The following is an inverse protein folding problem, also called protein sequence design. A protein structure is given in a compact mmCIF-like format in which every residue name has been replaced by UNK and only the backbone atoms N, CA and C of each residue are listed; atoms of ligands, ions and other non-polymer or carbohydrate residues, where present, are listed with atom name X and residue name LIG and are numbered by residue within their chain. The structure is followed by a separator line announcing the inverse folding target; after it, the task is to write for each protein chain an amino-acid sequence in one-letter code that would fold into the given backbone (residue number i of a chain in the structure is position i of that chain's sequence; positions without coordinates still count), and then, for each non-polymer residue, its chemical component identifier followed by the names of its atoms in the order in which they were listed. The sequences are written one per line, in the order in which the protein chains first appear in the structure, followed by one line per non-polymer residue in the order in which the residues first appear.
data_IF_594293410502
#
_entry.id   IF_594293410502
#
_cell.length_a   1.000
_cell.length_b   1.000
_cell.length_c   1.000
_cell.angle_alpha   90.00
_cell.angle_beta   90.00
_cell.angle_gamma   90.00
#
_symmetry.space_group_name_H-M   'P 1'
#
loop_
_entity.id
_entity.type
_entity.pdbx_description
1 polymer ?
#
# COMPACT_ATOMS: atom_id res chain seq x y z
N UNK A 1 45.91 -1.50 -0.66
CA UNK A 1 44.83 -1.10 1.28
C UNK A 1 43.63 -1.36 1.10
N UNK A 2 42.42 -1.01 -0.31
CA UNK A 2 41.52 -0.98 -0.01
C UNK A 2 40.79 -2.17 -0.07
N UNK A 3 41.31 -3.67 -0.34
CA UNK A 3 41.06 -5.09 -0.17
C UNK A 3 40.45 -5.46 0.88
N UNK A 4 40.85 -4.67 2.26
CA UNK A 4 40.49 -5.81 3.19
C UNK A 4 39.46 -5.13 3.88
N UNK A 5 38.74 -3.85 3.85
CA UNK A 5 37.45 -3.25 4.17
C UNK A 5 36.44 -4.18 4.32
N UNK A 6 35.71 -4.69 2.86
CA UNK A 6 35.13 -5.82 2.63
C UNK A 6 35.11 -7.46 2.73
N UNK A 7 35.98 -7.95 3.25
CA UNK A 7 36.64 -8.96 3.40
C UNK A 7 35.37 -10.31 4.09
N UNK A 8 35.14 -9.19 5.26
CA UNK A 8 34.18 -9.79 5.96
C UNK A 8 32.61 -10.33 5.29
N UNK A 9 32.42 -9.64 4.77
CA UNK A 9 31.21 -9.30 3.66
C UNK A 9 31.32 -10.55 2.26
N UNK A 10 32.57 -10.38 1.78
CA UNK A 10 33.49 -10.86 0.67
C UNK A 10 32.84 -12.56 1.21
N UNK A 11 33.69 -12.82 2.39
CA UNK A 11 33.36 -14.28 2.81
C UNK A 11 31.78 -14.35 3.08
N UNK A 12 31.18 -13.76 3.87
CA UNK A 12 29.67 -13.93 4.02
C UNK A 12 28.79 -14.86 2.61
N UNK A 13 29.05 -13.36 1.03
CA UNK A 13 28.64 -13.97 0.20
C UNK A 13 29.34 -15.43 -0.16
N UNK A 14 30.59 -16.02 -0.28
CA UNK A 14 31.35 -16.86 -0.62
C UNK A 14 30.41 -18.35 0.42
N UNK A 15 30.33 -17.90 1.14
CA UNK A 15 29.77 -18.63 2.22
C UNK A 15 28.33 -18.87 1.65
N UNK A 16 27.66 -17.76 1.43
CA UNK A 16 25.68 -17.58 1.28
C UNK A 16 26.11 -18.53 -0.33
N UNK A 17 26.77 -18.46 -1.26
CA UNK A 17 27.44 -19.36 -2.43
C UNK A 17 27.35 -20.66 -1.77
N UNK A 18 28.58 -21.28 -1.32
CA UNK A 18 28.73 -22.40 -0.90
C UNK A 18 27.34 -23.60 -0.11
N UNK A 19 27.11 -22.55 1.01
CA UNK A 19 26.44 -23.41 1.58
C UNK A 19 24.73 -23.36 1.04
N UNK A 20 24.58 -22.48 0.28
CA UNK A 20 22.74 -22.38 0.01
C UNK A 20 22.01 -21.68 0.99
N UNK A 21 22.61 -20.99 2.25
CA UNK A 21 22.28 -20.16 3.42
C UNK A 21 22.95 -18.86 3.87
N UNK A 22 21.84 -17.51 3.98
CA UNK A 22 22.19 -16.38 4.08
C UNK A 22 22.51 -16.23 5.81
N UNK A 23 23.39 -16.70 6.18
CA UNK A 23 23.69 -16.01 7.86
C UNK A 23 23.87 -14.65 8.27
N UNK A 24 23.72 -14.56 9.34
CA UNK A 24 24.14 -13.19 9.95
C UNK A 24 25.32 -12.39 9.28
N UNK A 25 24.60 -10.96 8.82
CA UNK A 25 25.29 -10.27 8.88
C UNK A 25 25.37 -8.50 8.83
N UNK A 26 24.63 -8.44 10.12
CA UNK A 26 24.44 -7.10 11.19
C UNK A 26 25.74 -6.06 11.20
N UNK A 27 26.28 -6.52 11.16
CA UNK A 27 27.64 -5.67 11.46
C UNK A 27 28.32 -4.64 10.24
N UNK A 28 27.90 -6.03 9.29
CA UNK A 28 28.91 -5.67 7.72
C UNK A 28 27.38 -4.39 7.30
N UNK A 29 26.37 -4.57 7.90
CA UNK A 29 25.54 -4.13 6.98
C UNK A 29 25.00 -2.21 8.14
N UNK A 30 25.44 -2.68 9.10
CA UNK A 30 25.61 -1.82 10.02
C UNK A 30 26.60 -0.56 9.34
N UNK A 31 27.70 -1.33 9.44
CA UNK A 31 29.10 -0.43 8.11
C UNK A 31 28.82 0.05 7.04
N UNK A 32 28.30 -0.34 6.38
CA UNK A 32 27.22 0.02 5.40
C UNK A 32 26.88 1.68 4.94
N UNK A 33 26.05 1.13 6.58
CA UNK A 33 25.24 2.74 6.84
C UNK A 33 26.20 4.29 7.55
N UNK A 34 27.25 3.61 7.79
CA UNK A 34 28.50 4.43 7.99
C UNK A 34 29.49 4.89 6.92
N UNK A 35 29.24 4.49 6.03
CA UNK A 35 30.64 4.39 4.90
C UNK A 35 31.07 5.50 4.00
N UNK A 36 31.77 6.12 3.76
CA UNK A 36 32.02 6.90 2.60
C UNK A 36 31.92 6.61 1.38
N UNK A 37 31.39 7.50 0.32
CA UNK A 37 31.34 7.41 -0.75
C UNK A 37 32.31 6.49 -1.77
N UNK A 38 33.57 6.19 -1.79
CA UNK A 38 35.07 5.79 -1.96
C UNK A 38 34.80 4.26 -1.14
N UNK A 39 34.56 4.13 -0.29
CA UNK A 39 33.73 2.91 0.47
C UNK A 39 33.09 2.13 -0.34
N UNK A 40 31.94 2.64 -0.46
CA UNK A 40 30.96 2.26 -1.01
C UNK A 40 31.51 2.04 -2.43
N UNK A 41 31.98 2.57 -3.15
CA UNK A 41 32.42 2.46 -4.81
C UNK A 41 32.95 1.13 -4.73
N UNK A 42 34.22 0.80 -3.36
CA UNK A 42 35.18 -0.51 -3.69
C UNK A 42 34.19 -1.77 -2.95
N UNK A 43 32.67 -1.40 -2.63
CA UNK A 43 31.96 -2.38 -2.19
C UNK A 43 31.57 -2.99 -3.44
N UNK A 44 30.59 -1.86 -4.19
CA UNK A 44 29.88 -2.09 -5.22
C UNK A 44 31.04 -2.93 -6.48
N UNK A 45 31.65 -2.46 -6.47
CA UNK A 45 33.16 -3.32 -7.18
C UNK A 45 33.37 -4.74 -6.74
N UNK A 46 33.53 -4.72 -5.52
CA UNK A 46 33.62 -6.52 -4.98
C UNK A 46 32.17 -7.23 -5.41
N UNK A 47 31.25 -6.33 -5.18
CA UNK A 47 29.78 -7.27 -5.58
C UNK A 47 29.83 -8.02 -6.80
N UNK A 48 30.83 -7.07 -8.27
CA UNK A 48 30.74 -7.71 -9.40
C UNK A 48 31.53 -9.42 -9.71
N UNK A 49 31.84 -9.96 -8.35
CA UNK A 49 32.40 -10.96 -8.37
C UNK A 49 31.48 -12.30 -7.89
N UNK A 50 29.91 -11.42 -7.53
CA UNK A 50 28.77 -12.24 -6.86
C UNK A 50 27.93 -12.21 -7.48
N UNK A 51 28.15 -11.59 -8.62
CA UNK A 51 26.61 -12.07 -9.44
C UNK A 51 25.82 -13.34 -9.79
N UNK A 52 25.26 -14.38 -9.29
CA UNK A 52 24.76 -15.39 -9.06
C UNK A 52 23.39 -15.98 -9.06
N UNK A 53 23.14 -16.75 -9.83
CA UNK A 53 21.67 -17.55 -9.80
C UNK A 53 21.37 -18.01 -8.45
N UNK A 54 22.64 -18.11 -7.37
CA UNK A 54 22.14 -18.93 -5.81
C UNK A 54 21.03 -17.69 -4.79
N UNK A 55 19.89 -18.13 -4.67
CA UNK A 55 19.12 -17.80 -3.91
C UNK A 55 19.45 -16.50 -2.28
N UNK A 56 20.18 -17.89 -2.12
CA UNK A 56 21.13 -17.12 -1.09
C UNK A 56 22.56 -15.98 -1.00
N UNK A 57 22.80 -16.10 -2.56
CA UNK A 57 23.60 -14.82 -2.63
C UNK A 57 22.45 -13.77 -2.98
N UNK A 58 21.42 -13.80 -3.55
CA UNK A 58 20.36 -13.27 -3.95
C UNK A 58 19.66 -12.62 -2.68
N UNK A 59 19.36 -12.91 -1.44
CA UNK A 59 19.16 -12.29 -0.27
C UNK A 59 20.10 -11.59 0.34
N UNK A 60 21.15 -12.18 0.50
CA UNK A 60 22.46 -10.94 0.72
C UNK A 60 22.97 -9.88 0.14
N UNK A 61 22.40 -10.29 -1.48
CA UNK A 61 22.35 -8.78 -2.08
C UNK A 61 21.28 -8.30 -1.70
N UNK A 62 20.10 -8.53 -1.91
CA UNK A 62 19.02 -7.92 -1.23
C UNK A 62 19.48 -7.03 -0.20
N UNK A 63 19.56 -7.36 0.89
CA UNK A 63 19.71 -6.94 2.41
C UNK A 63 21.14 -5.86 2.22
N UNK A 64 22.26 -6.00 1.51
CA UNK A 64 23.47 -5.28 1.34
C UNK A 64 22.56 -3.80 0.38
N UNK A 65 22.24 -3.93 -0.63
CA UNK A 65 21.33 -3.26 -1.42
C UNK A 65 20.57 -2.30 -0.66
N UNK A 66 19.66 -2.83 -0.08
CA UNK A 66 18.54 -2.19 1.50
C UNK A 66 19.83 -1.29 1.91
N UNK A 67 20.57 -2.01 2.71
CA UNK A 67 21.77 -0.85 3.42
C UNK A 67 21.74 0.29 2.70
N UNK A 68 22.45 0.13 1.39
CA UNK A 68 22.80 1.02 0.69
C UNK A 68 21.93 2.23 0.42
N UNK A 69 20.53 1.60 0.31
CA UNK A 69 19.74 2.90 0.19
C UNK A 69 19.33 3.75 1.61
N UNK A 70 19.19 2.71 2.61
CA UNK A 70 19.06 3.70 3.84
C UNK A 70 20.10 4.45 4.28
N UNK A 71 21.54 4.08 3.71
CA UNK A 71 22.81 4.83 4.06
C UNK A 71 22.53 6.77 2.78
N UNK A 72 22.04 6.08 1.71
CA UNK A 72 22.18 7.44 0.43
C UNK A 72 20.83 7.84 1.09
N UNK A 73 19.89 7.48 1.83
CA UNK A 73 18.80 8.09 2.34
C UNK A 73 18.90 9.04 3.63
N UNK A 74 20.09 8.75 4.59
CA UNK A 74 20.41 9.22 5.54
C UNK A 74 20.95 10.89 5.68
N UNK A 75 20.19 11.74 5.74
CA UNK A 75 20.17 13.32 6.72
C UNK A 75 22.18 13.50 7.02
N UNK A 76 22.33 12.22 7.44
CA UNK A 76 23.85 12.24 8.34
C UNK A 76 24.72 12.29 7.36
N UNK A 77 24.25 12.30 6.20
CA UNK A 77 25.38 12.30 5.05
C UNK A 77 25.70 13.18 4.60
N UNK A 78 24.75 14.37 4.78
CA UNK A 78 25.29 15.63 4.52
C UNK A 78 24.95 16.01 3.15
N UNK A 79 23.55 15.93 2.63
CA UNK A 79 22.68 16.35 1.37
C UNK A 79 23.20 16.11 0.47
N UNK A 80 24.31 14.93 0.26
CA UNK A 80 25.38 14.50 -1.32
C UNK A 80 24.28 13.79 -2.14
N UNK A 81 24.25 13.90 -2.94
CA UNK A 81 23.70 13.80 -4.12
C UNK A 81 25.13 12.50 -4.32
N UNK A 82 24.33 10.80 -4.70
CA UNK A 82 25.61 9.82 -5.17
C UNK A 82 26.25 11.07 -5.96
N UNK A 83 27.68 10.34 -6.29
CA UNK A 83 28.42 10.93 -6.93
C UNK A 83 27.89 9.90 -8.18
N UNK A 84 28.07 10.39 -9.64
CA UNK A 84 27.62 9.67 -10.67
C UNK A 84 28.58 7.84 -11.11
N UNK A 85 29.70 8.18 -10.40
CA UNK A 85 30.58 7.00 -10.14
C UNK A 85 29.72 6.06 -9.59
N UNK A 86 29.01 6.19 -8.49
CA UNK A 86 28.48 5.19 -8.13
C UNK A 86 26.68 4.65 -8.68
N UNK A 87 26.44 5.76 -9.18
CA UNK A 87 25.47 5.42 -10.20
C UNK A 87 25.85 4.09 -11.50
N UNK A 88 27.22 4.81 -12.11
CA UNK A 88 27.44 3.79 -12.97
C UNK A 88 27.87 2.22 -12.89
N UNK A 89 28.50 2.19 -11.26
CA UNK A 89 28.64 0.99 -10.75
C UNK A 89 27.28 0.43 -10.36
N UNK A 90 26.34 0.39 -10.06
CA UNK A 90 25.10 0.16 -9.64
C UNK A 90 24.19 0.01 -11.27
N UNK A 91 24.25 0.56 -12.13
CA UNK A 91 23.76 0.54 -13.22
C UNK A 91 24.33 -1.08 -14.52
N UNK A 92 26.24 -1.08 -13.69
CA UNK A 92 26.94 -2.15 -14.21
C UNK A 92 26.17 -3.38 -13.34
N UNK A 93 26.14 -3.31 -12.18
CA UNK A 93 25.65 -4.51 -11.20
C UNK A 93 24.04 -4.86 -11.39
N UNK A 94 23.15 -3.97 -11.75
CA UNK A 94 21.85 -3.94 -12.50
C UNK A 94 21.47 -5.11 -13.63
N UNK A 95 22.20 -4.50 -14.69
CA UNK A 95 22.36 -5.27 -15.87
C UNK A 95 23.14 -6.43 -15.88
N UNK A 96 23.78 -7.09 -14.89
CA UNK A 96 23.63 -8.61 -14.39
C UNK A 96 23.42 -9.47 -13.48
N UNK A 97 22.47 -8.48 -12.86
CA UNK A 97 21.48 -9.09 -11.79
C UNK A 97 20.42 -9.72 -12.71
N UNK A 98 20.13 -10.60 -12.38
CA UNK A 98 18.36 -11.71 -13.08
C UNK A 98 17.11 -10.52 -12.90
N UNK A 99 16.68 -10.90 -14.09
CA UNK A 99 15.20 -9.44 -13.79
C UNK A 99 14.67 -9.88 -12.70
N UNK A 100 14.03 -11.20 -12.52
CA UNK A 100 13.47 -11.76 -11.30
C UNK A 100 13.94 -11.82 -10.27
N UNK A 101 14.66 -11.05 -9.62
CA UNK A 101 15.63 -11.15 -8.34
C UNK A 101 14.99 -9.96 -7.27
N UNK A 102 14.87 -10.48 -6.60
CA UNK A 102 14.40 -9.01 -5.80
C UNK A 102 15.38 -8.19 -5.10
N UNK A 103 17.03 -8.44 -5.22
CA UNK A 103 18.32 -8.00 -4.88
C UNK A 103 18.13 -6.21 -5.74
N UNK A 104 17.48 -6.93 -7.03
CA UNK A 104 17.22 -6.21 -8.32
C UNK A 104 16.43 -4.74 -7.93
N UNK A 105 15.39 -5.26 -7.32
CA UNK A 105 14.10 -4.42 -6.52
C UNK A 105 14.88 -3.32 -5.36
N UNK A 106 15.68 -3.72 -4.63
CA UNK A 106 16.37 -3.21 -3.70
C UNK A 106 17.47 -2.17 -4.40
N UNK A 107 17.98 -2.52 -5.62
CA UNK A 107 18.80 -1.86 -5.73
C UNK A 107 18.62 -0.54 -7.14
N UNK A 108 17.42 -0.67 -7.78
CA UNK A 108 16.63 0.10 -8.52
C UNK A 108 16.21 1.66 -7.37
N UNK A 109 15.83 0.72 -5.78
CA UNK A 109 15.38 1.34 -4.85
C UNK A 109 16.14 2.32 -4.64
N UNK A 110 17.82 1.75 -4.32
CA UNK A 110 18.79 3.06 -4.03
C UNK A 110 19.15 3.95 -4.87
N UNK A 111 18.97 3.77 -6.16
CA UNK A 111 18.89 5.09 -7.40
C UNK A 111 17.75 6.17 -7.13
N UNK A 112 16.56 5.56 -7.02
CA UNK A 112 15.43 6.32 -6.39
C UNK A 112 15.54 7.42 -5.12
N UNK A 113 16.13 6.74 -3.91
CA UNK A 113 16.48 7.15 -2.35
C UNK A 113 18.07 7.94 -3.37
N UNK A 114 18.68 8.12 -3.71
CA UNK A 114 19.71 9.31 -4.47
C UNK A 114 19.58 10.37 -4.63
N UNK A 115 17.90 10.77 -5.02
CA UNK A 115 17.83 12.08 -5.85
C UNK A 115 18.33 12.89 -6.71
N UNK A 116 19.26 12.43 -7.28
CA UNK A 116 20.63 12.60 -8.67
C UNK A 116 19.38 13.13 -10.14
N UNK A 117 19.68 13.98 -10.29
CA UNK A 117 19.37 13.74 -11.84
C UNK A 117 19.61 12.42 -12.92
N UNK A 118 20.91 12.02 -12.61
CA UNK A 118 21.29 11.08 -13.76
C UNK A 118 21.28 9.87 -12.55
N UNK A 119 20.45 9.64 -11.75
CA UNK A 119 20.07 8.41 -10.69
C UNK A 119 18.41 8.21 -11.32
N UNK A 120 18.13 9.47 -11.55
CA UNK A 120 16.46 9.02 -11.86
C UNK A 120 16.62 8.87 -13.27
N UNK A 121 16.92 9.78 -14.15
CA UNK A 121 16.87 9.18 -15.52
C UNK A 121 17.05 7.92 -16.01
N UNK A 122 18.45 7.54 -14.81
CA UNK A 122 18.49 5.86 -15.18
C UNK A 122 18.05 5.03 -14.53
N UNK A 123 17.01 5.39 -13.49
CA UNK A 123 15.97 4.86 -12.83
C UNK A 123 14.82 4.58 -14.26
N UNK A 124 14.65 5.96 -14.81
CA UNK A 124 13.26 5.90 -15.47
C UNK A 124 13.43 4.90 -16.97
N UNK A 125 14.72 4.82 -17.24
CA UNK A 125 15.52 3.80 -18.09
C UNK A 125 15.62 2.40 -17.84
N UNK A 126 16.09 2.19 -17.00
CA UNK A 126 16.06 0.54 -16.39
C UNK A 126 14.79 -0.15 -16.37
N UNK A 127 13.83 0.36 -15.62
CA UNK A 127 12.07 0.63 -15.41
C UNK A 127 11.53 -0.47 -17.45
N UNK A 128 12.15 1.00 -17.83
CA UNK A 128 11.14 0.82 -18.93
C UNK A 128 12.35 -0.76 -20.22
N UNK A 129 13.27 -0.72 -19.83
CA UNK A 129 14.23 -1.44 -20.57
C UNK A 129 14.20 -2.82 -20.48
N UNK A 130 14.09 -3.32 -18.87
CA UNK A 130 14.01 -4.51 -17.79
C UNK A 130 13.15 -3.76 -16.79
N UNK A 131 11.79 -4.44 -17.36
CA UNK A 131 10.21 -4.18 -16.52
C UNK A 131 10.75 -5.20 -14.95
N UNK A 132 10.09 -4.99 -13.89
CA UNK A 132 10.46 -5.88 -12.87
C UNK A 132 9.03 -6.69 -12.64
N UNK A 133 9.54 -7.55 -12.23
CA UNK A 133 8.38 -8.86 -12.57
C UNK A 133 7.36 -9.11 -11.96
N UNK A 134 6.98 -8.05 -10.80
CA UNK A 134 5.74 -7.94 -10.36
C UNK A 134 5.16 -6.76 -9.34
N UNK A 135 4.21 -6.27 -8.71
CA UNK A 135 3.98 -4.74 -8.39
C UNK A 135 4.49 -4.48 -7.19
N UNK A 136 4.90 -5.69 -6.34
CA UNK A 136 5.39 -5.40 -4.81
C UNK A 136 6.84 -5.16 -5.19
N UNK A 137 7.74 -5.75 -6.64
CA UNK A 137 8.82 -5.11 -6.60
C UNK A 137 8.48 -3.61 -7.19
N UNK A 138 8.02 -3.29 -7.68
CA UNK A 138 7.92 -2.50 -8.14
C UNK A 138 7.17 -1.22 -7.52
N UNK A 139 6.70 -1.56 -6.44
CA UNK A 139 6.12 -0.60 -5.30
C UNK A 139 7.45 -0.07 -4.39
N UNK A 140 8.49 -1.51 -4.06
CA UNK A 140 9.61 -1.27 -3.30
C UNK A 140 10.99 -0.60 -4.06
N UNK A 141 10.96 -0.46 -5.79
CA UNK A 141 11.44 0.31 -6.37
C UNK A 141 10.90 1.87 -5.83
N UNK A 142 10.29 2.00 -6.12
CA UNK A 142 9.48 3.43 -6.62
C UNK A 142 9.15 4.34 -5.11
N UNK A 143 8.97 3.36 -3.88
CA UNK A 143 8.65 3.96 -3.03
C UNK A 143 9.20 4.94 -2.35
N UNK A 144 10.36 5.45 -2.56
CA UNK A 144 11.14 7.04 -2.12
C UNK A 144 10.60 7.64 -2.62
N UNK A 145 10.31 7.84 -4.28
CA UNK A 145 9.91 9.04 -4.60
C UNK A 145 8.75 9.45 -4.35
N UNK A 146 7.96 8.68 -3.59
CA UNK A 146 6.78 9.87 -2.41
C UNK A 146 7.31 10.32 -1.49
N UNK A 147 8.37 10.14 -1.24
CA UNK A 147 8.30 10.70 0.49
C UNK A 147 9.13 11.77 0.61
N UNK A 148 9.55 12.29 -0.47
CA UNK A 148 10.90 13.69 -0.60
C UNK A 148 10.11 14.78 -1.28
N UNK A 149 10.44 15.74 -0.30
CA UNK A 149 10.01 16.84 -0.35
C UNK A 149 10.72 18.10 -1.88
N UNK A 150 11.60 17.92 -1.68
CA UNK A 150 12.67 18.33 -2.87
C UNK A 150 12.88 17.26 -4.08
N UNK A 151 12.15 16.23 -4.79
CA UNK A 151 12.28 15.55 -5.77
C UNK A 151 12.52 16.17 -6.86
N UNK A 152 13.51 16.02 -7.77
CA UNK A 152 13.76 16.51 -9.18
C UNK A 152 12.91 15.34 -10.17
N UNK A 153 11.40 15.45 -10.27
CA UNK A 153 10.72 14.52 -10.56
C UNK A 153 10.69 15.00 -12.33
N UNK A 154 11.08 15.95 -12.50
CA UNK A 154 11.40 15.98 -13.87
C UNK A 154 12.21 15.54 -14.74
N UNK A 155 13.19 15.07 -14.14
CA UNK A 155 14.66 13.92 -14.50
C UNK A 155 13.88 12.45 -14.67
N UNK A 156 12.25 12.32 -14.67
CA UNK A 156 11.96 11.69 -14.71
C UNK A 156 10.87 11.08 -15.95
N UNK A 157 10.55 12.24 -16.17
CA UNK A 157 9.90 12.49 -17.65
C UNK A 157 9.75 12.84 -18.73
N UNK A 158 9.34 12.90 -20.21
CA UNK A 158 8.16 11.60 -20.10
C UNK A 158 8.87 10.13 -20.06
N UNK A 159 10.21 9.80 -19.86
CA UNK A 159 10.68 8.53 -19.81
C UNK A 159 9.68 7.47 -19.24
N UNK A 160 9.42 7.52 -18.13
CA UNK A 160 8.34 6.71 -16.89
C UNK A 160 7.51 6.34 -17.27
N UNK A 161 6.74 7.25 -18.52
CA UNK A 161 5.53 6.97 -18.79
C UNK A 161 5.67 5.89 -19.74
N UNK A 162 6.89 5.48 -20.80
CA UNK A 162 6.75 4.63 -21.16
C UNK A 162 6.84 3.21 -20.26
N UNK A 163 6.54 3.03 -18.87
CA UNK A 163 6.53 2.23 -17.79
C UNK A 163 4.88 1.26 -18.11
N UNK A 164 4.00 2.48 -18.92
CA UNK A 164 2.31 2.08 -18.60
C UNK A 164 2.60 1.15 -19.24
N UNK A 165 3.64 0.14 -20.70
CA UNK A 165 2.95 -0.81 -20.95
C UNK A 165 3.27 -1.91 -20.30
N UNK A 166 3.58 -1.72 -19.34
CA UNK A 166 3.84 -3.04 -18.00
C UNK A 166 3.20 -2.80 -17.09
N UNK A 167 2.11 -4.78 -17.01
CA UNK A 167 1.36 -4.29 -15.78
C UNK A 167 1.80 -4.15 -14.22
N UNK A 168 3.44 -4.69 -14.32
CA UNK A 168 4.10 -4.60 -13.23
C UNK A 168 4.10 -3.26 -12.64
N UNK A 169 4.11 -2.56 -13.44
CA UNK A 169 4.55 -0.86 -12.89
C UNK A 169 4.16 0.15 -13.19
N UNK A 170 2.61 0.18 -14.26
CA UNK A 170 1.59 0.85 -14.35
C UNK A 170 0.92 1.60 -13.49
N UNK A 171 0.70 0.66 -12.55
CA UNK A 171 -0.48 1.47 -11.47
C UNK A 171 0.21 2.26 -10.14
N UNK A 172 1.81 1.99 -10.17
CA UNK A 172 2.63 2.58 -8.79
C UNK A 172 3.05 4.30 -10.23
N UNK A 173 3.56 3.65 -11.26
CA UNK A 173 3.71 4.70 -12.29
C UNK A 173 2.60 5.83 -12.10
N UNK A 174 1.37 5.48 -12.16
CA UNK A 174 0.14 6.43 -12.46
C UNK A 174 0.18 7.20 -11.53
N UNK A 175 0.34 6.35 -9.86
CA UNK A 175 0.03 6.68 -8.65
C UNK A 175 0.78 7.75 -8.18
N UNK A 176 2.33 7.90 -8.87
CA UNK A 176 3.43 8.33 -9.07
C UNK A 176 3.31 10.18 -9.36
N UNK A 177 2.89 9.80 -10.61
CA UNK A 177 1.96 11.28 -11.94
C UNK A 177 1.28 11.84 -10.78
N UNK A 178 0.24 10.88 -10.36
CA UNK A 178 -1.05 11.49 -9.80
C UNK A 178 -0.72 12.37 -8.40
N UNK A 179 0.22 11.43 -7.78
CA UNK A 179 0.97 12.28 -6.44
C UNK A 179 1.66 13.82 -6.66
N UNK A 180 2.27 13.94 -7.51
CA UNK A 180 2.83 14.88 -7.76
C UNK A 180 1.79 16.16 -8.29
N UNK A 181 0.77 16.01 -8.79
CA UNK A 181 -0.25 17.02 -8.65
C UNK A 181 -0.92 17.37 -7.22
N UNK A 182 -1.46 16.00 -6.96
CA UNK A 182 -2.20 16.13 -5.66
C UNK A 182 -1.22 17.11 -4.37
N UNK A 183 -0.08 16.93 -4.14
CA UNK A 183 0.85 17.43 -3.51
C UNK A 183 1.30 19.10 -3.86
N UNK A 184 0.61 19.14 -4.77
CA UNK A 184 1.11 21.09 -5.95
C UNK A 184 3.03 20.53 -6.07
N UNK A 185 3.20 19.66 -6.21
CA UNK A 185 4.96 19.49 -7.29
C UNK A 185 5.14 20.09 -8.22
N UNK A 186 3.79 19.67 -8.81
CA UNK A 186 3.62 19.65 -10.57
C UNK A 186 2.92 20.70 -10.61
N UNK A 187 2.42 21.51 -11.63
CA UNK A 187 1.26 22.47 -11.84
C UNK A 187 0.28 21.91 -13.09
N UNK A 188 0.98 21.06 -13.49
CA UNK A 188 0.50 20.15 -14.69
C UNK A 188 0.57 18.62 -14.76
N UNK A 189 -0.25 17.80 -14.80
CA UNK A 189 0.01 16.69 -15.09
C UNK A 189 1.05 15.79 -16.02
N UNK A 190 2.01 15.37 -15.73
CA UNK A 190 3.07 15.26 -16.07
C UNK A 190 2.86 13.95 -17.22
N UNK A 191 1.41 13.54 -17.35
CA UNK A 191 1.03 12.23 -18.58
C UNK A 191 0.07 13.15 -19.37
N UNK A 192 0.03 14.68 -19.58
CA UNK A 192 -0.44 15.10 -20.18
C UNK A 192 -0.67 15.05 -22.17
N UNK A 193 0.50 14.66 -22.30
CA UNK A 193 0.39 14.69 -23.79
C UNK A 193 -0.14 13.02 -24.24
N UNK A 194 0.03 12.31 -22.80
CA UNK A 194 -0.64 10.90 -23.65
C UNK A 194 -2.19 11.16 -23.12
N UNK A 195 -2.67 11.89 -22.43
CA UNK A 195 -4.39 11.95 -21.81
C UNK A 195 -5.68 11.30 -23.11
N UNK A 196 -5.17 11.11 -24.49
CA UNK A 196 -5.61 10.42 -25.17
C UNK A 196 -5.52 9.04 -25.47
N UNK A 197 -4.17 8.37 -25.17
CA UNK A 197 -4.34 7.46 -24.80
C UNK A 197 -4.78 6.58 -22.86
N UNK A 198 -4.54 7.44 -22.29
CA UNK A 198 -5.21 6.68 -21.05
C UNK A 198 -6.45 6.77 -20.82
N UNK A 199 -7.23 7.78 -21.46
CA UNK A 199 -9.03 7.66 -22.03
C UNK A 199 -8.80 6.08 -22.60
N UNK A 200 -8.39 5.92 -23.38
CA UNK A 200 -8.40 4.57 -24.66
C UNK A 200 -8.10 3.39 -23.66
N UNK A 201 -7.03 3.40 -22.83
CA UNK A 201 -6.66 2.53 -21.40
C UNK A 201 -7.94 2.09 -20.36
N UNK A 202 -8.40 3.54 -20.40
CA UNK A 202 -9.21 3.40 -19.23
C UNK A 202 -11.02 2.52 -19.87
N UNK A 203 -11.54 3.11 -20.93
CA UNK A 203 -12.21 2.17 -22.14
C UNK A 203 -11.71 1.09 -22.13
N UNK A 204 -11.02 0.34 -22.48
CA UNK A 204 -10.60 -1.03 -22.44
C UNK A 204 -10.43 -2.15 -21.11
N UNK A 205 -9.82 -1.41 -20.48
CA UNK A 205 -10.27 -1.58 -19.00
C UNK A 205 -11.63 -2.10 -18.52
N UNK A 206 -11.81 -1.05 -18.63
CA UNK A 206 -13.71 -1.15 -18.30
C UNK A 206 -14.59 -2.14 -18.70
N UNK A 207 -14.61 -1.89 -20.06
CA UNK A 207 -14.72 -3.09 -20.74
C UNK A 207 -14.92 -4.44 -20.91
N UNK A 208 -13.47 -4.41 -20.10
CA UNK A 208 -12.75 -6.00 -19.50
C UNK A 208 -13.53 -6.23 -18.60
N UNK A 209 -13.56 -5.77 -17.95
CA UNK A 209 -14.52 -5.51 -16.35
C UNK A 209 -15.77 -5.68 -16.37
N UNK A 210 -16.60 -4.97 -17.33
CA UNK A 210 -18.13 -5.14 -17.55
C UNK A 210 -18.00 -6.12 -18.06
N UNK A 211 -17.26 -7.49 -19.10
CA UNK A 211 -17.59 -8.37 -19.74
C UNK A 211 -17.37 -9.63 -18.63
N UNK A 212 -16.48 -9.87 -17.29
CA UNK A 212 -15.84 -10.39 -16.13
C UNK A 212 -17.15 -10.53 -15.44
N UNK A 213 -18.33 -9.08 -15.33
CA UNK A 213 -19.09 -8.94 -14.45
C UNK A 213 -20.64 -10.03 -15.21
N UNK A 214 -20.44 -9.72 -16.63
CA UNK A 214 -21.96 -10.43 -16.94
C UNK A 214 -21.61 -12.00 -17.44
N UNK A 215 -20.51 -12.39 -16.71
CA UNK A 215 -20.13 -13.97 -17.04
C UNK A 215 -19.38 -14.52 -15.86
N UNK A 216 -20.93 -15.27 -14.90
CA UNK A 216 -19.98 -15.53 -13.40
C UNK A 216 -19.01 -16.70 -13.82
N UNK A 217 -18.22 -16.91 -13.15
CA UNK A 217 -17.34 -18.35 -13.52
C UNK A 217 -18.44 -19.38 -12.92
N UNK A 218 -18.06 -20.55 -13.67
CA UNK A 218 -18.43 -21.65 -13.77
C UNK A 218 -18.30 -23.18 -12.85
N UNK A 219 -16.62 -22.20 -12.27
CA UNK A 219 -15.72 -23.10 -11.61
C UNK A 219 -15.23 -22.36 -10.66
N UNK A 220 -14.51 -23.06 -9.47
CA UNK A 220 -13.61 -22.40 -8.45
C UNK A 220 -12.19 -22.17 -8.88
N UNK A 221 -11.83 -22.96 -10.14
CA UNK A 221 -10.73 -21.92 -10.79
C UNK A 221 -11.06 -21.15 -11.72
N UNK A 222 -11.80 -20.65 -12.56
CA UNK A 222 -11.87 -19.50 -13.02
C UNK A 222 -12.71 -18.66 -11.91
N UNK A 223 -12.84 -18.94 -11.20
CA UNK A 223 -13.38 -17.70 -10.05
C UNK A 223 -12.00 -17.17 -9.33
N UNK A 224 -11.14 -18.26 -9.48
CA UNK A 224 -9.95 -17.45 -8.44
C UNK A 224 -9.06 -16.67 -9.60
N UNK A 225 -9.02 -17.23 -11.02
CA UNK A 225 -8.17 -16.57 -12.16
C UNK A 225 -9.19 -15.11 -12.37
N UNK A 226 -10.40 -15.12 -12.29
CA UNK A 226 -11.04 -13.94 -12.25
C UNK A 226 -11.46 -13.23 -11.40
N UNK A 227 -10.94 -13.08 -9.96
CA UNK A 227 -11.18 -12.55 -8.70
C UNK A 227 -9.33 -12.35 -9.04
N UNK A 228 -8.17 -13.11 -9.49
CA UNK A 228 -7.18 -12.37 -9.64
C UNK A 228 -7.00 -10.99 -10.83
N UNK A 229 -7.99 -11.43 -11.98
CA UNK A 229 -8.05 -10.56 -12.96
C UNK A 229 -8.36 -9.22 -12.62
N UNK A 230 -9.48 -9.13 -11.77
CA UNK A 230 -10.12 -8.26 -11.34
C UNK A 230 -9.94 -7.66 -9.85
N UNK A 231 -8.69 -8.03 -9.27
CA UNK A 231 -7.72 -7.53 -8.74
C UNK A 231 -6.73 -6.55 -9.21
N UNK A 232 -6.27 -7.17 -10.16
CA UNK A 232 -5.26 -6.73 -10.80
C UNK A 232 -5.36 -5.61 -11.70
N UNK A 233 -6.70 -5.54 -12.58
CA UNK A 233 -7.29 -4.37 -12.92
C UNK A 233 -8.06 -3.03 -12.25
N UNK A 234 -8.74 -3.36 -11.27
CA UNK A 234 -9.17 -2.44 -10.37
C UNK A 234 -8.14 -1.67 -10.16
N UNK A 235 -6.76 -1.77 -9.25
CA UNK A 235 -5.51 -0.72 -9.00
C UNK A 235 -5.28 -0.06 -9.91
N UNK A 236 -5.40 -0.44 -10.98
CA UNK A 236 -4.59 0.26 -12.71
C UNK A 236 -5.92 1.22 -13.01
N UNK A 237 -7.46 0.75 -13.25
CA UNK A 237 -8.38 1.75 -13.67
C UNK A 237 -8.93 2.71 -12.30
N UNK A 238 -8.17 2.53 -11.09
CA UNK A 238 -8.78 3.77 -10.21
C UNK A 238 -7.46 4.84 -10.69
N UNK A 239 -6.29 4.63 -10.88
CA UNK A 239 -5.02 5.37 -11.06
C UNK A 239 -5.73 6.04 -12.49
N UNK A 240 -5.87 5.72 -13.82
CA UNK A 240 -6.45 6.15 -14.45
C UNK A 240 -7.40 6.80 -14.63
N UNK A 241 -8.52 6.93 -13.75
CA UNK A 241 -9.25 7.91 -13.24
C UNK A 241 -9.07 8.81 -12.82
N UNK A 242 -8.23 8.79 -12.06
CA UNK A 242 -7.35 9.75 -11.12
C UNK A 242 -6.68 10.77 -12.36
N UNK A 243 -5.74 9.82 -12.98
CA UNK A 243 -4.57 10.53 -13.73
C UNK A 243 -5.92 11.70 -14.96
N UNK A 244 -6.86 11.17 -15.62
CA UNK A 244 -7.54 11.66 -16.35
C UNK A 244 -8.31 12.88 -15.79
N UNK A 245 -8.95 12.24 -14.40
CA UNK A 245 -9.37 13.89 -13.84
C UNK A 245 -8.62 14.54 -13.71
N UNK A 246 -7.23 14.66 -12.72
CA UNK A 246 -6.15 15.71 -12.47
C UNK A 246 -5.88 16.23 -13.72
N UNK A 247 -5.67 15.54 -15.02
CA UNK A 247 -5.56 16.48 -16.50
C UNK A 247 -6.68 17.25 -16.74
N UNK A 248 -7.47 17.06 -15.99
CA UNK A 248 -8.57 17.80 -16.76
C UNK A 248 -9.07 17.87 -18.35
N UNK A 249 -9.00 16.49 -18.88
CA UNK A 249 -9.86 16.47 -20.78
C UNK A 249 -10.76 16.05 -20.62
N UNK A 250 -11.69 17.09 -20.95
CA UNK A 250 -13.46 16.66 -21.27
C UNK A 250 -13.40 15.19 -21.64
N UNK A 251 -12.70 15.28 -22.74
CA UNK A 251 -13.17 13.86 -23.66
C UNK A 251 -13.47 12.63 -22.83
N UNK A 252 -12.88 12.64 -21.65
CA UNK A 252 -12.82 11.53 -20.46
C UNK A 252 -14.11 10.95 -19.83
N UNK A 253 -14.76 12.23 -20.02
CA UNK A 253 -16.47 12.49 -18.71
C UNK A 253 -16.96 10.96 -20.06
N UNK A 254 -16.78 10.58 -21.17
CA UNK A 254 -17.99 9.44 -21.52
C UNK A 254 -16.99 8.19 -21.35
N UNK A 255 -16.10 8.16 -21.01
CA UNK A 255 -15.26 6.39 -20.34
C UNK A 255 -15.63 6.75 -18.94
N UNK A 256 -15.57 7.88 -18.14
CA UNK A 256 -15.72 7.80 -16.45
C UNK A 256 -17.07 7.46 -16.35
N UNK A 257 -18.44 7.94 -17.74
CA UNK A 257 -19.30 7.45 -17.29
C UNK A 257 -19.90 5.89 -17.87
N UNK A 258 -18.97 5.56 -18.49
CA UNK A 258 -19.06 3.82 -18.23
C UNK A 258 -18.07 3.00 -17.14
N UNK A 259 -17.56 3.96 -17.01
CA UNK A 259 -16.89 3.04 -15.33
C UNK A 259 -17.63 3.35 -14.13
N UNK A 260 -18.67 4.48 -13.79
CA UNK A 260 -19.39 4.40 -12.82
C UNK A 260 -20.37 3.53 -12.91
N UNK A 261 -21.24 2.33 -14.06
CA UNK A 261 -21.96 1.75 -14.21
C UNK A 261 -21.50 0.54 -13.93
N UNK A 262 -19.99 0.50 -13.89
CA UNK A 262 -19.58 -0.85 -13.24
C UNK A 262 -19.85 -1.19 -11.64
N UNK A 263 -20.25 -2.64 -10.82
CA UNK A 263 -21.16 -3.13 -10.31
C UNK A 263 -19.73 -2.59 -8.83
N UNK A 264 -18.19 -2.46 -9.29
CA UNK A 264 -17.14 -2.59 -8.34
C UNK A 264 -17.64 -1.06 -7.42
N UNK A 265 -17.98 -0.89 -6.02
CA UNK A 265 -17.89 0.18 -5.47
C UNK A 265 -17.04 0.87 -5.75
N UNK A 266 -15.52 0.89 -5.54
CA UNK A 266 -14.07 1.74 -5.38
C UNK A 266 -14.37 2.40 -6.71
N UNK A 267 -14.31 1.63 -7.83
CA UNK A 267 -14.42 2.37 -9.17
C UNK A 267 -15.63 3.53 -9.14
N UNK A 268 -17.07 2.47 -8.66
CA UNK A 268 -17.76 3.97 -9.13
C UNK A 268 -17.74 5.05 -8.38
N UNK A 269 -16.74 5.17 -6.82
CA UNK A 269 -16.68 6.38 -6.44
C UNK A 269 -15.89 7.23 -6.82
N UNK A 270 -14.12 6.60 -7.45
CA UNK A 270 -13.25 7.28 -8.15
C UNK A 270 -13.92 7.89 -9.23
N UNK A 271 -14.61 7.14 -10.14
CA UNK A 271 -15.36 7.71 -11.30
C UNK A 271 -16.30 9.26 -10.93
N UNK A 272 -17.62 8.68 -9.86
CA UNK A 272 -17.94 9.97 -9.75
C UNK A 272 -17.14 10.91 -9.36
N UNK A 273 -16.31 11.10 -7.98
CA UNK A 273 -14.91 11.85 -8.24
C UNK A 273 -14.65 13.09 -9.19
N UNK A 274 -14.34 12.17 -9.93
CA UNK A 274 -13.71 12.32 -11.60
C UNK A 274 -14.42 12.93 -12.11
N UNK A 275 -15.57 12.94 -12.45
CA UNK A 275 -17.21 13.47 -13.46
C UNK A 275 -17.01 15.13 -12.64
N UNK A 276 -17.04 14.73 -11.05
CA UNK A 276 -17.69 15.94 -10.62
C UNK A 276 -16.15 17.25 -11.09
N UNK A 277 -14.98 17.02 -10.49
CA UNK A 277 -14.13 17.34 -10.93
C UNK A 277 -13.94 17.64 -12.67
N UNK A 278 -14.39 17.28 -13.64
CA UNK A 278 -14.52 17.40 -14.99
C UNK A 278 -15.64 18.30 -15.29
N UNK A 279 -16.64 18.61 -14.72
CA UNK A 279 -17.92 19.59 -14.59
C UNK A 279 -18.89 18.83 -15.00
N UNK A 280 -19.55 17.26 -14.78
CA UNK A 280 -20.63 16.48 -14.71
C UNK A 280 -21.21 16.36 -13.42
N UNK A 281 -21.42 17.21 -12.51
CA UNK A 281 -21.39 17.27 -11.31
C UNK A 281 -22.52 16.58 -10.81
N UNK A 282 -23.88 16.69 -11.69
CA UNK A 282 -25.24 16.27 -11.37
C UNK A 282 -25.08 14.74 -10.83
N UNK A 283 -24.42 13.83 -12.17
CA UNK A 283 -24.18 12.32 -12.25
C UNK A 283 -23.11 12.12 -11.00
N UNK A 284 -22.30 12.82 -10.98
CA UNK A 284 -21.47 12.24 -10.05
C UNK A 284 -21.72 12.72 -8.70
N UNK A 285 -22.83 13.69 -8.12
CA UNK A 285 -23.26 14.08 -6.67
C UNK A 285 -24.20 12.81 -6.48
N UNK A 286 -25.38 12.79 -7.29
CA UNK A 286 -26.32 11.31 -7.24
C UNK A 286 -25.41 9.92 -6.78
N UNK A 287 -24.45 9.45 -7.39
CA UNK A 287 -23.44 8.20 -7.36
C UNK A 287 -22.98 8.36 -5.67
N UNK A 288 -21.86 9.50 -5.70
CA UNK A 288 -21.32 9.94 -4.11
C UNK A 288 -22.35 9.59 -3.12
N UNK A 289 -23.58 9.88 -3.55
CA UNK A 289 -25.00 9.86 -2.39
C UNK A 289 -25.39 8.77 -2.30
N UNK A 290 -25.73 7.86 -3.42
CA UNK A 290 -25.86 6.35 -3.33
C UNK A 290 -24.80 5.56 -2.67
N UNK A 291 -23.34 6.30 -2.95
CA UNK A 291 -22.60 5.25 -2.21
C UNK A 291 -22.32 5.23 -1.07
N UNK A 292 -22.32 6.31 -0.41
CA UNK A 292 -22.82 6.59 0.73
C UNK A 292 -23.44 5.62 1.76
N UNK A 293 -24.77 4.97 0.87
CA UNK A 293 -25.37 4.17 2.03
C UNK A 293 -24.69 2.97 1.84
N UNK A 294 -23.85 2.55 1.07
CA UNK A 294 -22.96 0.82 1.51
C UNK A 294 -21.74 1.29 2.72
N UNK A 295 -21.74 0.43 3.43
CA UNK A 295 -20.68 1.25 4.83
C UNK A 295 -19.38 1.16 3.73
N UNK A 296 -19.13 -0.08 3.19
CA UNK A 296 -17.73 -0.27 2.71
C UNK A 296 -17.34 0.96 1.94
N UNK A 297 -18.49 1.67 1.38
CA UNK A 297 -17.92 2.57 0.54
C UNK A 297 -17.81 4.15 0.97
N UNK A 298 -18.86 4.04 2.08
CA UNK A 298 -19.17 4.97 2.85
C UNK A 298 -18.20 6.28 2.83
N UNK A 299 -17.10 6.08 3.57
CA UNK A 299 -16.34 6.93 3.89
C UNK A 299 -15.73 7.68 3.04
N UNK A 300 -15.10 6.65 1.75
CA UNK A 300 -14.47 7.28 0.55
C UNK A 300 -15.38 8.59 -0.01
N UNK A 301 -16.68 7.71 -0.14
CA UNK A 301 -17.72 8.90 -0.91
C UNK A 301 -18.01 10.08 0.05
N UNK A 302 -17.85 10.10 1.25
CA UNK A 302 -18.19 11.32 1.99
C UNK A 302 -16.91 12.24 1.74
N UNK A 303 -15.51 11.34 1.97
CA UNK A 303 -14.20 12.12 1.92
C UNK A 303 -14.16 13.16 0.60
N UNK A 304 -14.61 12.27 -0.53
CA UNK A 304 -14.67 12.87 -1.55
C UNK A 304 -15.99 13.88 -2.12
N UNK A 305 -17.25 14.16 -1.44
CA UNK A 305 -18.11 15.09 -1.50
C UNK A 305 -17.66 15.83 -0.57
N UNK A 306 -16.85 16.04 0.45
CA UNK A 306 -16.12 16.93 1.21
C UNK A 306 -15.31 17.66 0.58
N UNK A 307 -13.84 16.97 -0.30
CA UNK A 307 -13.30 17.78 -0.64
C UNK A 307 -13.95 18.47 -2.33
N UNK A 308 -14.93 18.06 -2.90
CA UNK A 308 -15.51 18.66 -4.31
C UNK A 308 -16.63 19.86 -3.10
N UNK A 309 -16.82 20.04 -2.20
CA UNK A 309 -17.68 20.56 -2.10
C UNK A 309 -19.35 20.28 -2.06
N UNK A 310 -19.25 19.31 -1.91
CA UNK A 310 -20.73 18.59 -2.29
C UNK A 310 -21.36 18.05 -1.60
N UNK A 311 -20.85 18.01 0.09
CA UNK A 311 -21.17 16.98 0.61
C UNK A 311 -22.51 17.11 1.28
N UNK A 312 -23.54 18.38 1.23
CA UNK A 312 -25.06 18.39 1.10
C UNK A 312 -25.70 17.70 0.07
N UNK A 313 -24.97 16.89 -0.72
CA UNK A 313 -25.79 15.89 -1.52
C UNK A 313 -26.39 14.38 -0.55
N UNK A 314 -25.41 14.30 0.57
CA UNK A 314 -25.01 12.97 1.17
C UNK A 314 -26.29 13.38 2.12
N UNK A 315 -26.96 12.25 2.55
CA UNK A 315 -28.33 12.68 3.44
C UNK A 315 -27.54 12.70 5.05
N UNK A 316 -28.00 13.45 6.40
CA UNK A 316 -27.32 13.23 7.30
C UNK A 316 -26.63 11.94 7.96
N UNK A 317 -28.17 11.36 8.03
CA UNK A 317 -28.11 9.77 8.30
C UNK A 317 -27.05 8.84 8.15
N UNK A 318 -26.51 9.02 7.25
CA UNK A 318 -24.62 8.41 6.05
C UNK A 318 -24.04 9.38 6.60
N UNK A 319 -24.16 10.27 7.35
CA UNK A 319 -22.39 11.26 7.68
C UNK A 319 -22.28 11.33 9.32
N UNK A 320 -23.75 11.05 10.22
CA UNK A 320 -23.09 10.80 11.28
C UNK A 320 -22.43 9.69 11.72
N UNK A 321 -21.90 9.99 13.17
CA UNK A 321 -20.76 9.38 13.63
C UNK A 321 -20.82 7.92 13.87
N UNK A 322 -22.00 7.39 14.09
CA UNK A 322 -22.73 5.81 14.24
C UNK A 322 -22.01 5.07 12.38
N UNK A 323 -22.86 6.00 11.56
CA UNK A 323 -22.48 5.42 10.11
C UNK A 323 -21.04 5.39 10.06
N UNK A 324 -20.42 6.51 10.42
CA UNK A 324 -18.76 6.49 10.20
C UNK A 324 -18.52 5.79 11.02
N UNK A 325 -18.44 5.05 11.68
CA UNK A 325 -18.39 4.57 12.55
C UNK A 325 -18.63 2.86 12.07
N UNK A 326 -19.67 2.33 12.03
CA UNK A 326 -20.07 1.18 10.76
C UNK A 326 -19.08 1.03 9.81
N UNK A 327 -18.78 2.43 8.83
CA UNK A 327 -18.52 1.89 7.79
C UNK A 327 -16.25 1.51 8.05
N UNK A 328 -16.39 2.57 9.51
CA UNK A 328 -14.53 2.20 9.45
C UNK A 328 -15.08 0.68 9.60
N UNK A 329 -15.63 0.38 10.63
CA UNK A 329 -15.59 -1.76 10.87
C UNK A 329 -15.95 -2.49 9.65
N UNK A 330 -16.68 -1.78 9.27
CA UNK A 330 -16.75 -2.97 8.01
C UNK A 330 -15.47 -2.56 6.58
N UNK A 331 -14.99 -1.42 6.91
CA UNK A 331 -13.82 -1.46 6.21
C UNK A 331 -12.73 -2.18 6.57
N UNK A 332 -12.81 -1.92 7.92
CA UNK A 332 -11.30 -2.98 8.92
C UNK A 332 -11.36 -4.77 8.82
N UNK A 333 -13.03 -5.04 8.98
CA UNK A 333 -13.44 -6.65 8.45
C UNK A 333 -12.83 -6.90 6.90
N UNK A 334 -13.47 -5.82 5.95
CA UNK A 334 -13.13 -6.37 4.76
C UNK A 334 -11.42 -6.39 4.13
N UNK A 335 -10.57 -5.85 5.32
CA UNK A 335 -9.35 -6.18 4.76
C UNK A 335 -8.56 -7.60 5.14
N UNK A 336 -7.77 -7.77 4.13
CA UNK A 336 -6.92 -8.73 3.67
C UNK A 336 -6.57 -9.65 4.78
N UNK A 337 -6.29 -8.89 5.71
CA UNK A 337 -5.74 -9.79 7.34
C UNK A 337 -6.41 -9.86 7.86
N UNK A 338 -8.14 -9.30 7.93
CA UNK A 338 -8.90 -10.19 8.58
C UNK A 338 -9.57 -11.44 7.65
N UNK A 339 -11.13 -10.58 7.28
CA UNK A 339 -12.01 -11.35 6.44
C UNK A 339 -11.79 -11.28 5.09
N UNK A 340 -10.93 -10.17 4.51
CA UNK A 340 -11.18 -10.24 2.75
C UNK A 340 -12.24 -9.57 2.12
N UNK A 341 -13.57 -9.66 2.63
CA UNK A 341 -15.00 -9.16 2.20
C UNK A 341 -15.70 -8.49 3.45
N UNK A 342 -16.38 -7.50 2.95
CA UNK A 342 -16.85 -7.13 3.71
C UNK A 342 -18.37 -8.15 4.66
N UNK A 343 -18.60 -7.67 6.01
CA UNK A 343 -19.87 -8.53 6.38
C UNK A 343 -21.13 -8.40 5.80
N UNK A 344 -22.21 -9.33 5.80
CA UNK A 344 -23.73 -9.20 5.30
C UNK A 344 -24.66 -8.31 6.18
N UNK A 345 -24.43 -8.22 7.36
CA UNK A 345 -24.96 -6.99 8.16
C UNK A 345 -24.07 -6.59 9.28
N UNK A 346 -24.26 -5.27 9.59
CA UNK A 346 -23.89 -4.87 10.76
C UNK A 346 -24.36 -4.04 11.19
N UNK A 347 -25.27 -3.83 12.39
CA UNK A 347 -25.73 -3.58 13.40
C UNK A 347 -25.21 -2.86 14.73
N UNK A 348 -25.81 -1.62 14.66
CA UNK A 348 -25.68 -0.76 15.98
C UNK A 348 -26.19 -1.20 17.69
N UNK A 349 -24.99 -2.40 18.62
CA UNK A 349 -25.38 -2.52 19.60
C UNK A 349 -25.57 -1.56 20.88
N UNK A 350 -24.33 -0.97 21.22
CA UNK A 350 -24.56 -0.24 21.94
C UNK A 350 -23.67 1.14 21.57
N UNK A 351 -23.81 2.66 22.26
CA UNK A 351 -22.97 3.86 21.93
C UNK A 351 -23.19 4.09 22.92
N UNK A 352 -21.60 4.59 23.55
CA UNK A 352 -21.53 5.59 24.85
C UNK A 352 -20.10 6.17 24.91
N UNK A 353 -19.93 7.70 25.49
CA UNK A 353 -18.99 8.17 25.62
C UNK A 353 -18.47 7.69 27.62
N UNK A 354 -17.46 7.54 27.14
CA UNK A 354 -16.73 6.96 28.52
C UNK A 354 -15.03 7.28 28.58
N UNK A 355 -14.25 6.88 29.72
CA UNK A 355 -13.48 7.12 30.02
C UNK A 355 -13.11 6.20 29.26
N UNK A 356 -11.36 5.96 28.68
CA UNK A 356 -11.01 4.79 28.36
C UNK A 356 -9.36 4.69 28.88
N UNK A 357 -8.73 3.57 29.02
CA UNK A 357 -7.52 3.42 29.36
C UNK A 357 -6.40 4.34 27.70
N UNK A 358 -5.34 4.76 28.58
CA UNK A 358 -4.62 5.68 27.79
C UNK A 358 -4.90 7.01 27.11
N UNK A 359 -6.36 7.04 27.72
CA UNK A 359 -7.22 8.62 26.98
C UNK A 359 -7.00 9.64 28.50
N UNK A 360 -6.89 10.62 28.32
CA UNK A 360 -6.89 11.96 29.37
C UNK A 360 -8.73 12.18 29.36
N UNK A 361 -9.32 12.23 28.02
CA UNK A 361 -10.75 12.56 28.02
C UNK A 361 -11.82 11.49 27.85
N UNK A 362 -12.92 11.49 27.91
CA UNK A 362 -13.97 10.29 27.62
C UNK A 362 -13.82 10.60 25.82
N UNK A 363 -13.86 9.02 25.42
CA UNK A 363 -13.89 8.62 24.35
C UNK A 363 -15.15 7.99 23.86
N UNK A 364 -16.00 8.49 22.33
CA UNK A 364 -16.74 7.98 22.07
C UNK A 364 -16.56 6.47 21.12
N UNK A 365 -17.51 5.49 21.96
CA UNK A 365 -17.39 4.09 21.52
C UNK A 365 -18.26 3.49 21.11
N UNK A 366 -18.44 2.91 19.74
CA UNK A 366 -19.48 1.79 19.16
C UNK A 366 -18.96 0.28 19.45
N UNK A 367 -19.64 -0.19 19.55
CA UNK A 367 -20.47 -1.74 19.16
C UNK A 367 -21.27 -2.15 18.44
N UNK A 368 -20.81 -2.37 17.60
CA UNK A 368 -21.58 -3.35 16.50
C UNK A 368 -21.51 -4.94 16.48
N UNK A 369 -22.88 -5.43 15.80
CA UNK A 369 -22.93 -6.90 16.01
C UNK A 369 -22.60 -6.96 14.22
N UNK A 370 -22.11 -7.92 13.94
CA UNK A 370 -21.77 -8.38 12.97
C UNK A 370 -22.06 -9.89 12.33
N UNK A 371 -22.31 -10.25 10.87
CA UNK A 371 -22.88 -11.31 10.41
C UNK A 371 -22.16 -11.58 9.01
N UNK A 372 -21.28 -13.06 9.05
CA UNK A 372 -20.81 -13.44 7.80
C UNK A 372 -21.89 -14.91 7.39
N UNK A 373 -22.25 -14.80 6.46
CA UNK A 373 -23.27 -16.57 5.57
C UNK A 373 -21.78 -17.16 4.98
N UNK A 374 -21.21 -17.91 6.02
CA UNK A 374 -20.14 -19.14 5.30
C UNK A 374 -20.94 -20.19 4.74
N UNK A 375 -20.03 -21.27 4.09
CA UNK A 375 -20.40 -22.42 3.63
C UNK A 375 -20.83 -23.09 5.19
N UNK A 376 -19.75 -23.03 5.91
CA UNK A 376 -20.38 -23.94 7.24
C UNK A 376 -21.47 -23.22 8.28
N UNK A 377 -21.84 -22.44 7.73
CA UNK A 377 -22.60 -21.67 8.83
C UNK A 377 -22.78 -19.99 9.42
N UNK A 378 -23.52 -19.67 10.00
CA UNK A 378 -23.51 -18.36 10.38
C UNK A 378 -22.56 -17.95 11.34
N UNK A 379 -21.52 -17.13 10.75
CA UNK A 379 -20.43 -16.02 11.79
C UNK A 379 -20.86 -14.82 12.48
N UNK A 380 -20.79 -14.79 13.61
CA UNK A 380 -22.02 -13.40 13.93
C UNK A 380 -20.36 -12.68 15.65
N UNK A 381 -20.52 -11.90 15.58
CA UNK A 381 -19.75 -11.50 16.45
C UNK A 381 -19.44 -10.04 16.88
N UNK A 382 -19.27 -9.46 18.25
CA UNK A 382 -18.81 -7.78 18.27
C UNK A 382 -17.82 -7.27 17.53
N UNK A 383 -17.77 -6.02 17.25
CA UNK A 383 -16.68 -5.13 17.02
C UNK A 383 -16.67 -4.18 18.16
N UNK A 384 -15.42 -3.42 18.06
CA UNK A 384 -15.68 -1.85 18.60
C UNK A 384 -15.25 -1.10 17.68
N UNK A 385 -15.43 0.33 17.85
CA UNK A 385 -15.06 1.62 17.23
C UNK A 385 -14.97 2.05 17.88
N UNK A 386 -13.87 3.39 17.91
CA UNK A 386 -13.73 4.76 18.55
C UNK A 386 -12.00 4.66 19.33
N UNK A 387 -11.62 4.29 20.45
CA UNK A 387 -10.49 4.19 20.82
C UNK A 387 -9.43 3.55 19.61
N UNK A 388 -9.89 2.10 19.15
CA UNK A 388 -9.41 1.84 18.18
C UNK A 388 -10.86 0.95 17.47
N UNK A 389 -10.60 0.81 15.99
CA UNK A 389 -11.55 -0.78 15.51
C UNK A 389 -10.72 -2.52 15.66
N UNK A 390 -11.93 -3.18 16.16
CA UNK A 390 -10.89 -4.49 16.49
C UNK A 390 -12.45 -5.02 16.68
N UNK A 391 -12.19 -6.60 16.28
CA UNK A 391 -13.09 -7.64 16.86
C UNK A 391 -12.41 -8.90 17.16
N UNK A 392 -12.63 -9.45 18.28
CA UNK A 392 -12.19 -10.65 18.87
C UNK A 392 -12.34 -11.90 17.81
N UNK A 393 -11.60 -12.82 17.61
CA UNK A 393 -11.74 -14.23 17.26
C UNK A 393 -12.74 -14.64 18.18
N UNK A 394 -12.51 -14.52 19.63
CA UNK A 394 -13.72 -15.39 20.69
C UNK A 394 -14.96 -14.80 20.60
N UNK A 395 -16.00 -15.39 20.51
CA UNK A 395 -17.53 -15.18 20.73
C UNK A 395 -17.59 -14.08 21.89
N UNK A 396 -18.21 -12.93 21.54
CA UNK A 396 -18.73 -12.18 22.35
C UNK A 396 -20.34 -11.59 22.35
N UNK A 397 -20.82 -11.57 21.75
CA UNK A 397 -22.40 -11.72 21.56
C UNK A 397 -22.99 -11.74 22.50
N UNK A 398 -23.13 -13.45 23.99
CA UNK A 398 -23.79 -13.81 24.67
C UNK A 398 -23.10 -12.62 26.02
N UNK A 399 -22.16 -12.01 25.83
CA UNK A 399 -21.79 -11.09 27.17
C UNK A 399 -22.16 -10.09 27.68
N UNK A 400 -22.62 -9.88 28.49
CA UNK A 400 -23.13 -8.40 29.01
C UNK A 400 -22.47 -6.66 28.60
N UNK A 401 -22.86 -6.20 27.49
CA UNK A 401 -22.49 -4.97 27.24
C UNK A 401 -21.16 -4.67 27.91
N UNK A 402 -20.75 -4.08 29.79
CA UNK A 402 -20.09 -3.59 30.62
C UNK A 402 -19.28 -4.68 30.26
N UNK A 403 -18.62 -6.31 30.22
CA UNK A 403 -18.31 -7.26 29.94
C UNK A 403 -17.26 -6.83 28.51
N UNK A 404 -18.43 -6.61 27.79
CA UNK A 404 -17.48 -6.49 26.14
C UNK A 404 -16.78 -5.25 26.36
N UNK A 405 -16.72 -4.16 27.02
CA UNK A 405 -16.26 -2.89 26.32
C UNK A 405 -15.58 -2.78 27.55
N UNK A 406 -15.04 -4.12 28.47
CA UNK A 406 -14.19 -4.35 29.62
C UNK A 406 -13.21 -5.39 29.16
N UNK A 407 -13.36 -5.96 28.18
CA UNK A 407 -12.71 -6.71 27.63
C UNK A 407 -11.75 -5.86 26.44
N UNK A 408 -12.24 -5.32 25.40
CA UNK A 408 -11.71 -4.74 24.90
C UNK A 408 -10.75 -3.92 25.68
N UNK A 409 -11.08 -2.68 26.03
CA UNK A 409 -10.17 -2.20 27.44
C UNK A 409 -8.92 -2.30 27.51
N UNK A 410 -9.46 -4.14 28.13
CA UNK A 410 -7.92 -4.93 28.95
C UNK A 410 -7.13 -5.20 27.72
N UNK A 411 -8.01 -5.69 26.50
CA UNK A 411 -6.96 -5.52 25.18
C UNK A 411 -6.18 -4.79 24.80
N UNK A 412 -6.84 -3.25 25.00
CA UNK A 412 -5.82 -2.24 24.14
C UNK A 412 -4.93 -1.58 25.23
N UNK A 413 -5.39 -2.02 27.00
CA UNK A 413 -4.39 -1.68 27.60
C UNK A 413 -3.06 -2.44 27.79
N UNK A 414 -1.80 -1.71 26.90
CA UNK A 414 -0.13 -1.99 27.13
C UNK A 414 0.09 -1.03 28.46
N UNK A 415 0.37 -1.88 29.57
CA UNK A 415 1.52 -1.68 30.66
C UNK A 415 2.28 -2.34 31.36
N UNK A 416 3.55 -1.82 31.63
CA UNK A 416 4.76 -2.87 32.07
C UNK A 416 4.33 -3.57 33.29
N UNK A 417 2.99 -3.83 33.52
CA UNK A 417 2.30 -3.95 34.59
C UNK A 417 1.34 -5.52 34.31
N UNK A 418 0.76 -5.47 33.09
CA UNK A 418 0.19 -6.03 32.35
C UNK A 418 1.08 -7.42 31.45
N UNK A 419 1.07 -8.59 32.04
CA UNK A 419 2.11 -9.65 31.38
C UNK A 419 1.46 -10.99 31.16
N UNK A 420 1.33 -11.52 29.88
CA UNK A 420 1.07 -12.90 29.57
C UNK A 420 1.43 -14.23 30.54
N UNK A 421 0.87 -14.31 31.41
CA UNK A 421 1.31 -15.92 31.89
C UNK A 421 0.30 -16.88 31.78
N UNK A 422 1.27 -17.78 31.06
CA UNK A 422 0.14 -19.68 30.75
C UNK A 422 -0.19 -20.02 31.81
N UNK A 423 -1.45 -20.73 31.67
CA UNK A 423 -2.00 -21.10 32.99
C UNK A 423 -1.44 -22.26 33.46
N UNK A 424 -0.66 -23.11 32.72
CA UNK A 424 0.22 -24.16 33.25
C UNK A 424 1.40 -23.31 34.56
N UNK A 425 1.86 -22.33 34.69
CA UNK A 425 2.59 -21.65 35.50
C UNK A 425 2.19 -20.69 36.34
N UNK A 426 0.75 -20.78 36.45
CA UNK A 426 -0.06 -20.09 37.42
C UNK A 426 0.57 -20.51 39.08
N UNK A 427 0.99 -19.77 39.86
CA UNK A 427 1.34 -19.90 41.23
C UNK A 427 -0.22 -19.90 41.46
N UNK A 428 -0.26 -20.21 43.55
CA UNK A 428 -1.61 -20.81 44.28
C UNK A 428 -1.80 -18.88 44.43
N UNK A 429 -0.91 -18.34 44.40
CA UNK A 429 -1.64 -16.70 45.04
C UNK A 429 -2.19 -16.56 43.86
N UNK A 430 -1.15 -16.55 42.84
CA UNK A 430 -2.22 -15.44 41.51
C UNK A 430 -3.45 -16.38 41.15
N UNK A 431 -3.34 -17.56 41.20
CA UNK A 431 -5.10 -18.11 40.95
C UNK A 431 -6.12 -17.76 41.65
N UNK A 432 -5.46 -17.48 43.07
CA UNK A 432 -6.62 -16.69 44.65
C UNK A 432 -6.70 -15.11 44.06
N UNK A 433 -6.19 -14.74 43.22
CA UNK A 433 -6.40 -13.24 42.87
C UNK A 433 -7.24 -13.25 41.68
N UNK A 434 -7.15 -13.55 40.59
CA UNK A 434 -7.85 -14.10 39.36
C UNK A 434 -8.97 -14.90 39.73
N UNK A 435 -9.26 -15.31 41.01
CA UNK A 435 -10.99 -15.70 41.09
C UNK A 435 -11.58 -15.24 41.90
N UNK A 436 -11.30 -13.53 42.12
CA UNK A 436 -11.90 -12.72 42.56
C UNK A 436 -12.68 -11.52 41.66
#
# INVERSE_FOLDING_TARGET
MRTEIWSSLRALLSEAAESGAARGAAEELERIAQSSDDELLSLLVMLREFVSPNPAVDEMLERTFSALGQRIASPAAGSRTIDDRLVGELLFLETRLFPQRRSRAMLLRALAESNSETALQALADRLVLQPLPDQASAVTAMAPLFRRENLDWTALFPRLLDTLEFAATAVITLDFTNFLVREHLAIQHPATERSRDLIQLLGALTQRLHGLEERPPQTAEEARRVGQQVNESVGLIISVIDAVALIGDPDAVGKLRQAIELRHRRIRTEAAAALIRLGDAQIGREHLAELAKFPIARLRAIAYADELEVLDAIDDQYRDESARAEAELVCWLADSAQFGFPPRQCELVDQRTQYWPGYEEPVQCFLFRFEYTLDEGVYSNIGLVGPATFAFSADLADLPIDDIYSAFAGWLADHEEIFEIRAEQFTEPLRAECAR
#
